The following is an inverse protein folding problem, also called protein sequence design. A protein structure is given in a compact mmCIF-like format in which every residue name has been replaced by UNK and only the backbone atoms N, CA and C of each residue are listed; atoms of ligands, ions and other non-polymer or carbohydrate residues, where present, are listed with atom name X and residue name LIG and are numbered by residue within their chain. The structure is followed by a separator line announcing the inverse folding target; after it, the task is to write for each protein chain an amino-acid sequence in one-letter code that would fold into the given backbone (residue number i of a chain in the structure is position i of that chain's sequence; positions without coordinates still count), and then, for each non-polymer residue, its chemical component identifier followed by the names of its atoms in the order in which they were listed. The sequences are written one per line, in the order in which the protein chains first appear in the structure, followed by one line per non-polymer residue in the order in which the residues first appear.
data_IF_442583254843
#
_entry.id   IF_442583254843
#
_cell.length_a   1.000
_cell.length_b   1.000
_cell.length_c   1.000
_cell.angle_alpha   90.00
_cell.angle_beta   90.00
_cell.angle_gamma   90.00
#
_symmetry.space_group_name_H-M   'P 1'
#
loop_
_entity.id
_entity.type
_entity.pdbx_description
1 polymer ?
#
# COMPACT_ATOMS: atom_id res chain seq x y z
N UNK A 1 4.24 -15.38 21.81
CA UNK A 1 3.72 -15.48 20.30
C UNK A 1 2.88 -14.14 20.12
N UNK A 2 1.82 -13.99 19.30
CA UNK A 2 1.02 -13.36 18.42
C UNK A 2 -0.23 -13.11 18.23
N UNK A 3 -1.18 -12.76 18.76
CA UNK A 3 -2.27 -13.24 18.80
C UNK A 3 -3.19 -11.84 17.82
N UNK A 4 -3.54 -12.52 17.04
CA UNK A 4 -4.07 -11.22 15.90
C UNK A 4 -5.64 -11.61 15.70
N UNK A 5 -6.63 -10.56 14.99
CA UNK A 5 -7.75 -11.25 14.87
C UNK A 5 -8.44 -12.53 14.24
N UNK A 6 -7.83 -12.86 13.12
CA UNK A 6 -7.47 -14.12 12.81
C UNK A 6 -7.52 -15.61 13.95
N UNK A 7 -6.71 -15.51 14.50
CA UNK A 7 -6.38 -16.20 15.55
C UNK A 7 -7.55 -16.73 16.75
N UNK A 8 -8.24 -15.63 16.72
CA UNK A 8 -9.31 -15.40 17.81
C UNK A 8 -10.71 -16.42 17.25
N UNK A 9 -10.82 -15.92 15.80
CA UNK A 9 -11.62 -16.66 14.65
C UNK A 9 -11.92 -18.22 15.42
N UNK A 10 -12.99 -18.45 15.61
CA UNK A 10 -13.66 -20.10 15.89
C UNK A 10 -14.05 -20.44 15.17
N UNK A 11 -13.52 -21.35 14.71
CA UNK A 11 -14.00 -22.42 13.13
C UNK A 11 -15.34 -22.32 13.23
N UNK A 12 -16.70 -22.27 12.55
CA UNK A 12 -17.63 -22.40 12.48
C UNK A 12 -18.08 -23.84 12.87
N UNK A 13 -18.03 -24.58 11.61
CA UNK A 13 -17.99 -25.96 12.01
C UNK A 13 -17.89 -26.35 12.85
N UNK A 14 -16.52 -26.24 13.71
CA UNK A 14 -16.45 -26.71 15.26
C UNK A 14 -18.13 -26.08 16.20
N UNK A 15 -18.24 -24.80 16.21
CA UNK A 15 -19.45 -24.58 16.74
C UNK A 15 -21.08 -24.60 16.15
N UNK A 16 -21.05 -25.11 14.96
CA UNK A 16 -22.11 -26.07 14.58
C UNK A 16 -22.48 -26.81 15.04
N UNK A 17 -21.95 -27.95 15.68
CA UNK A 17 -22.62 -29.42 16.03
C UNK A 17 -22.92 -29.38 17.71
N UNK A 18 -22.22 -28.32 18.22
CA UNK A 18 -22.75 -27.98 19.91
C UNK A 18 -23.56 -27.00 19.98
N UNK A 19 -23.94 -27.62 21.54
CA UNK A 19 -25.37 -26.65 22.22
C UNK A 19 -24.56 -25.07 22.62
N UNK A 20 -25.74 -24.39 22.97
CA UNK A 20 -25.30 -23.21 23.94
C UNK A 20 -23.90 -23.49 25.14
N UNK A 21 -24.59 -24.63 25.72
CA UNK A 21 -23.67 -24.90 27.16
C UNK A 21 -22.48 -25.29 26.54
N UNK A 22 -22.42 -26.10 25.52
CA UNK A 22 -20.83 -26.82 25.14
C UNK A 22 -19.79 -25.62 24.72
N UNK A 23 -21.04 -24.64 23.53
CA UNK A 23 -20.59 -23.50 23.00
C UNK A 23 -19.74 -22.42 24.02
N UNK A 24 -20.55 -22.20 25.42
CA UNK A 24 -20.01 -21.18 26.26
C UNK A 24 -19.10 -22.24 27.68
N UNK A 25 -18.86 -23.47 27.78
CA UNK A 25 -18.28 -24.01 27.85
C UNK A 25 -16.49 -24.43 26.77
N UNK A 26 -16.59 -24.19 25.77
CA UNK A 26 -15.47 -24.22 25.13
C UNK A 26 -14.51 -22.92 24.98
N UNK A 27 -15.32 -22.23 25.05
CA UNK A 27 -14.96 -20.23 25.16
C UNK A 27 -14.52 -19.98 26.11
N UNK A 28 -14.96 -20.89 27.65
CA UNK A 28 -14.38 -20.25 28.68
C UNK A 28 -12.81 -21.36 28.87
N UNK A 29 -13.08 -21.81 27.97
CA UNK A 29 -11.63 -22.65 28.36
C UNK A 29 -10.39 -22.50 27.52
N UNK A 30 -10.73 -21.42 26.81
CA UNK A 30 -9.85 -20.86 25.25
C UNK A 30 -8.97 -19.81 26.12
N UNK A 31 -7.72 -20.13 26.26
CA UNK A 31 -5.89 -19.44 26.63
C UNK A 31 -5.63 -18.49 25.76
N UNK A 32 -4.73 -17.67 26.08
CA UNK A 32 -3.88 -16.62 24.82
C UNK A 32 -3.15 -18.12 24.29
N UNK A 33 -2.39 -18.60 25.11
CA UNK A 33 -1.17 -19.56 24.47
C UNK A 33 -1.95 -20.86 23.76
N UNK A 34 -3.62 -21.01 23.57
CA UNK A 34 -4.00 -21.93 22.41
C UNK A 34 -4.38 -21.44 21.50
N UNK A 35 -4.54 -20.05 21.66
CA UNK A 35 -5.04 -19.36 20.03
C UNK A 35 -4.01 -18.62 19.30
N UNK A 36 -2.59 -17.96 20.34
CA UNK A 36 -1.45 -17.40 20.00
C UNK A 36 -1.10 -18.20 18.56
N UNK A 37 -0.69 -17.43 17.40
CA UNK A 37 0.73 -18.11 16.66
C UNK A 37 1.83 -18.42 17.92
N UNK A 38 2.66 -19.53 17.66
CA UNK A 38 3.91 -19.10 18.85
C UNK A 38 5.23 -18.35 18.11
N UNK A 39 5.82 -18.58 18.69
CA UNK A 39 7.29 -17.70 18.62
C UNK A 39 8.19 -17.99 17.72
N UNK A 40 8.29 -19.83 17.55
CA UNK A 40 8.86 -20.06 16.35
C UNK A 40 8.38 -20.03 14.50
N UNK A 41 7.01 -20.05 15.00
CA UNK A 41 6.38 -19.37 13.70
C UNK A 41 5.59 -17.93 13.29
N UNK A 42 6.13 -17.30 14.25
CA UNK A 42 5.74 -15.71 13.62
C UNK A 42 6.77 -15.21 13.03
N UNK A 43 6.19 -14.65 11.71
CA UNK A 43 7.24 -14.18 10.97
C UNK A 43 7.50 -12.69 11.65
N UNK A 44 8.45 -12.25 11.48
CA UNK A 44 9.23 -10.64 12.08
C UNK A 44 9.97 -10.49 11.30
N UNK A 45 10.11 -8.42 11.14
CA UNK A 45 10.87 -7.98 10.84
C UNK A 45 12.09 -7.15 11.50
N UNK A 46 13.09 -6.67 10.89
CA UNK A 46 14.05 -5.58 11.18
C UNK A 46 13.30 -4.62 11.20
N UNK A 47 14.04 -3.50 12.07
CA UNK A 47 13.43 -2.04 11.86
C UNK A 47 13.96 -1.36 10.73
N UNK A 48 15.36 -1.55 10.21
CA UNK A 48 15.51 -1.06 9.31
C UNK A 48 14.84 -1.46 7.64
N UNK A 49 14.64 -2.45 7.70
CA UNK A 49 13.58 -3.27 6.72
C UNK A 49 12.49 -2.20 5.95
N UNK A 50 12.87 -2.00 4.95
CA UNK A 50 12.43 -1.00 4.13
C UNK A 50 10.27 -1.53 4.06
N UNK A 51 9.77 -0.27 3.88
CA UNK A 51 8.03 -1.03 3.94
C UNK A 51 7.59 -1.32 2.76
N UNK A 52 8.13 -1.49 1.75
CA UNK A 52 7.89 -2.14 0.33
C UNK A 52 8.11 -3.39 0.37
N UNK A 53 9.52 -4.10 1.52
CA UNK A 53 9.68 -5.63 1.74
C UNK A 53 8.94 -5.71 2.99
N UNK A 54 8.02 -5.13 3.89
CA UNK A 54 7.17 -5.01 4.86
C UNK A 54 5.88 -5.93 4.16
N UNK A 55 5.46 -5.00 2.76
CA UNK A 55 4.05 -5.33 2.51
C UNK A 55 4.52 -6.67 1.72
N UNK A 56 5.37 -6.68 0.94
CA UNK A 56 5.83 -8.10 0.15
C UNK A 56 5.75 -9.03 0.85
N UNK A 57 6.54 -9.38 2.38
CA UNK A 57 6.31 -10.10 3.61
C UNK A 57 4.74 -10.21 3.50
N UNK A 58 3.97 -9.54 4.10
CA UNK A 58 2.78 -9.83 4.75
C UNK A 58 2.15 -10.26 3.69
N UNK A 59 2.02 -10.06 2.28
CA UNK A 59 1.44 -10.19 1.31
C UNK A 59 1.48 -11.62 1.11
N UNK A 60 2.94 -12.25 0.61
CA UNK A 60 3.21 -13.89 0.39
C UNK A 60 3.06 -14.29 1.31
N UNK A 61 2.71 -14.30 2.76
CA UNK A 61 2.73 -15.53 3.66
C UNK A 61 0.82 -14.76 4.22
N UNK A 62 0.26 -13.96 3.34
CA UNK A 62 -1.28 -13.54 3.64
C UNK A 62 -1.86 -12.79 5.34
N UNK A 63 -0.60 -12.58 6.01
CA UNK A 63 -0.92 -11.80 7.19
C UNK A 63 -0.76 -10.21 7.31
N UNK A 64 -1.80 -9.72 8.54
CA UNK A 64 -2.00 -7.94 7.73
C UNK A 64 -1.10 -7.68 9.20
N UNK A 65 0.19 -8.28 9.82
CA UNK A 65 0.97 -7.24 10.59
C UNK A 65 2.00 -8.28 10.76
N UNK A 66 3.03 -7.48 11.36
CA UNK A 66 4.71 -7.89 11.27
C UNK A 66 4.78 -7.51 12.55
N UNK A 67 5.61 -8.14 13.85
CA UNK A 67 6.33 -7.62 15.03
C UNK A 67 7.50 -7.67 14.13
N UNK A 68 8.30 -6.03 14.61
CA UNK A 68 9.35 -5.45 14.53
C UNK A 68 10.33 -6.12 15.60
N UNK A 69 11.57 -6.62 15.32
CA UNK A 69 12.45 -7.20 16.69
C UNK A 69 13.49 -6.98 15.99
N UNK A 70 14.47 -6.17 17.11
CA UNK A 70 16.04 -5.60 17.55
C UNK A 70 16.32 -6.36 18.56
N UNK A 71 17.53 -6.80 17.91
CA UNK A 71 18.13 -7.75 18.90
C UNK A 71 17.47 -8.98 19.94
N UNK A 72 16.33 -9.81 19.17
CA UNK A 72 15.80 -10.65 19.78
C UNK A 72 14.30 -9.62 21.25
N UNK A 73 14.31 -8.51 21.17
CA UNK A 73 13.21 -7.51 21.74
C UNK A 73 12.33 -7.25 20.54
N UNK A 74 11.02 -7.07 20.83
CA UNK A 74 10.28 -6.28 20.10
C UNK A 74 9.97 -5.03 20.03
N UNK A 75 10.62 -4.34 19.04
CA UNK A 75 10.68 -2.80 19.12
C UNK A 75 9.32 -2.18 18.63
N UNK A 76 8.28 -2.99 18.20
CA UNK A 76 6.79 -2.32 17.85
C UNK A 76 6.06 -3.68 16.99
N UNK A 77 5.21 -2.93 16.41
CA UNK A 77 4.37 -4.01 15.54
C UNK A 77 4.17 -2.97 14.36
N UNK A 78 4.11 -3.25 12.96
CA UNK A 78 3.69 -2.47 11.73
C UNK A 78 2.51 -3.79 11.05
N UNK A 79 1.54 -3.19 10.59
CA UNK A 79 0.33 -3.55 9.99
C UNK A 79 0.00 -3.03 8.61
N UNK A 80 -0.94 -3.79 8.01
CA UNK A 80 -1.42 -3.49 6.88
C UNK A 80 -1.68 -2.09 6.46
N UNK A 81 -2.36 -1.72 7.59
CA UNK A 81 -3.20 -0.11 7.91
C UNK A 81 -1.92 0.72 7.92
N UNK A 82 -1.18 0.70 8.37
CA UNK A 82 0.50 1.30 8.74
C UNK A 82 0.81 1.51 7.41
N UNK A 83 0.93 0.43 6.51
CA UNK A 83 1.60 0.97 5.01
C UNK A 83 0.98 1.54 3.89
N UNK A 84 -0.81 1.50 4.34
CA UNK A 84 -1.72 2.10 3.57
C UNK A 84 -1.46 3.22 3.91
N UNK A 85 -1.22 4.02 4.93
CA UNK A 85 -1.16 5.20 5.41
C UNK A 85 -0.26 5.73 5.01
N UNK A 86 1.37 4.81 4.95
CA UNK A 86 2.29 5.28 4.40
C UNK A 86 2.11 6.02 3.09
N UNK A 87 1.21 5.06 2.29
CA UNK A 87 1.33 5.06 0.90
C UNK A 87 0.61 6.12 0.50
N UNK A 88 -0.43 6.79 1.27
CA UNK A 88 -1.69 7.75 1.32
C UNK A 88 -0.60 8.68 1.45
N UNK A 89 0.58 9.04 2.38
CA UNK A 89 1.08 10.60 2.48
C UNK A 89 1.95 10.28 1.22
N UNK A 90 3.19 9.35 1.11
CA UNK A 90 4.19 9.13 -0.02
C UNK A 90 2.79 10.13 -1.41
N UNK A 91 1.70 9.73 -1.78
CA UNK A 91 0.75 9.94 -2.78
C UNK A 91 0.50 11.41 -2.43
N UNK A 92 0.91 11.81 -1.67
CA UNK A 92 -0.21 13.10 -1.65
C UNK A 92 -1.26 13.22 -1.27
N UNK A 93 -1.92 12.17 -0.71
CA UNK A 93 -3.50 12.23 -1.01
C UNK A 93 -4.41 13.13 -0.20
N UNK A 94 -3.74 14.02 0.45
CA UNK A 94 -4.40 15.14 1.49
C UNK A 94 -4.38 16.34 0.67
N UNK A 95 -4.07 16.32 -0.46
CA UNK A 95 -3.20 18.05 -1.14
C UNK A 95 -4.09 17.89 -2.17
N UNK A 96 -4.81 18.99 -2.09
CA UNK A 96 -5.82 19.63 -3.52
C UNK A 96 -4.67 19.71 -4.76
N UNK A 97 -5.34 18.76 -5.58
CA UNK A 97 -4.27 19.12 -6.86
C UNK A 97 -5.18 18.53 -8.12
N UNK A 98 -4.70 18.68 -9.29
CA UNK A 98 -4.98 17.78 -10.64
C UNK A 98 -3.79 16.65 -10.77
N UNK A 99 -4.97 15.25 -10.35
CA UNK A 99 -3.93 14.15 -10.43
C UNK A 99 -3.92 13.83 -12.14
N UNK A 100 -3.00 13.40 -12.80
CA UNK A 100 -3.11 12.70 -14.22
C UNK A 100 -2.87 11.39 -14.30
N UNK A 101 -3.26 10.99 -15.37
CA UNK A 101 -2.62 9.22 -15.58
C UNK A 101 -2.07 9.18 -17.01
N UNK A 102 -0.95 8.70 -17.40
CA UNK A 102 0.00 9.26 -18.19
C UNK A 102 0.63 8.07 -18.60
N UNK A 103 0.10 7.48 -20.28
CA UNK A 103 1.24 6.17 -20.16
C UNK A 103 2.43 7.14 -21.30
N UNK A 104 3.22 6.41 -21.23
CA UNK A 104 4.50 6.75 -21.50
C UNK A 104 5.29 5.46 -21.95
N UNK A 105 6.26 5.39 -23.23
CA UNK A 105 7.23 4.47 -23.50
C UNK A 105 7.82 3.94 -21.82
N UNK A 106 8.34 3.05 -21.98
CA UNK A 106 9.10 2.02 -21.14
C UNK A 106 10.83 2.68 -21.69
N UNK A 107 11.26 3.90 -21.69
CA UNK A 107 12.25 3.94 -21.91
C UNK A 107 13.34 5.21 -20.95
N UNK A 108 14.58 5.28 -21.36
CA UNK A 108 15.32 6.44 -20.89
C UNK A 108 14.66 7.50 -20.96
N UNK A 109 14.63 8.33 -20.30
CA UNK A 109 14.13 10.10 -20.25
C UNK A 109 12.89 10.31 -20.18
N UNK A 110 11.80 9.65 -20.46
CA UNK A 110 10.15 9.75 -20.28
C UNK A 110 9.86 10.42 -18.95
N UNK A 111 10.33 9.62 -18.23
CA UNK A 111 10.01 10.14 -16.93
C UNK A 111 10.59 11.81 -16.74
N UNK A 112 12.17 11.34 -17.05
CA UNK A 112 12.58 12.71 -17.04
C UNK A 112 11.27 13.87 -18.07
N UNK A 113 11.27 13.76 -18.99
CA UNK A 113 10.58 14.48 -19.81
C UNK A 113 9.06 15.12 -19.54
N UNK A 114 8.30 14.48 -18.68
CA UNK A 114 7.41 14.70 -17.74
C UNK A 114 7.42 15.72 -16.42
N UNK A 115 8.56 15.32 -15.84
CA UNK A 115 8.79 16.37 -14.36
C UNK A 115 9.71 17.38 -15.31
N UNK A 116 10.41 17.23 -16.14
CA UNK A 116 10.66 18.36 -16.58
C UNK A 116 9.62 19.54 -17.18
N UNK A 117 8.66 18.76 -17.74
CA UNK A 117 7.97 19.60 -18.23
C UNK A 117 7.10 20.44 -17.53
N UNK A 118 6.55 20.21 -16.24
CA UNK A 118 6.26 20.40 -15.09
C UNK A 118 7.31 21.62 -14.74
N UNK A 119 8.53 20.85 -14.44
CA UNK A 119 9.40 21.84 -13.73
C UNK A 119 9.86 23.71 -14.13
N UNK A 120 9.71 23.52 -15.72
CA UNK A 120 10.13 23.93 -16.76
C UNK A 120 8.55 25.42 -16.48
N UNK A 121 7.72 25.10 -15.88
CA UNK A 121 6.73 26.19 -15.13
C UNK A 121 6.92 26.50 -14.19
N UNK A 122 7.86 26.00 -13.25
CA UNK A 122 8.03 26.67 -11.84
C UNK A 122 7.03 25.93 -11.11
N UNK A 123 6.78 24.60 -11.42
CA UNK A 123 5.35 24.17 -10.45
C UNK A 123 6.36 22.83 -9.95
N UNK A 124 6.04 22.39 -8.64
CA UNK A 124 5.86 21.50 -7.80
C UNK A 124 5.32 19.95 -8.22
N UNK A 125 5.66 18.86 -8.34
CA UNK A 125 5.43 17.56 -8.62
C UNK A 125 4.91 16.97 -7.07
N UNK A 126 3.73 16.93 -6.51
CA UNK A 126 3.50 16.51 -4.94
C UNK A 126 3.20 15.27 -5.25
N UNK A 127 3.12 14.51 -6.18
CA UNK A 127 3.33 13.04 -6.22
C UNK A 127 3.64 12.16 -7.51
N UNK A 128 4.59 11.22 -7.68
CA UNK A 128 4.61 10.79 -8.77
C UNK A 128 4.83 9.29 -8.61
N UNK A 129 3.81 8.26 -9.27
CA UNK A 129 4.20 6.72 -9.25
C UNK A 129 3.65 6.44 -10.47
N UNK A 130 3.56 4.81 -10.38
CA UNK A 130 3.42 4.21 -11.41
C UNK A 130 3.44 2.85 -11.80
N UNK A 131 3.23 2.05 -12.85
CA UNK A 131 3.26 0.70 -12.85
C UNK A 131 3.15 0.53 -14.65
N UNK A 132 4.21 -0.81 -14.62
CA UNK A 132 3.92 -1.13 -15.72
C UNK A 132 2.61 -1.73 -16.54
N UNK A 133 2.22 -1.53 -17.32
CA UNK A 133 0.69 -1.74 -18.33
C UNK A 133 0.65 -3.08 -18.65
N UNK A 134 -0.40 -3.77 -17.56
CA UNK A 134 -0.99 -5.65 -17.29
C UNK A 134 -0.92 -5.48 -19.08
N UNK A 135 -0.03 -6.88 -19.64
CA UNK A 135 -0.05 -7.26 -20.85
C UNK A 135 1.12 -6.56 -21.91
N UNK A 136 1.08 -5.16 -21.47
CA UNK A 136 1.97 -4.34 -22.45
C UNK A 136 3.14 -3.77 -21.42
N UNK A 137 4.72 -4.94 -21.35
CA UNK A 137 6.12 -4.59 -20.82
C UNK A 137 6.45 -3.47 -21.31
N UNK A 138 6.01 -2.81 -22.60
CA UNK A 138 7.01 -1.43 -22.98
C UNK A 138 6.21 -0.23 -22.81
N UNK A 139 4.94 -0.12 -21.95
CA UNK A 139 4.42 1.14 -21.84
C UNK A 139 4.09 1.04 -19.88
N UNK A 140 4.64 2.00 -19.78
CA UNK A 140 4.76 2.22 -18.03
C UNK A 140 3.12 3.68 -17.66
N UNK A 141 2.57 3.05 -17.16
CA UNK A 141 1.33 4.18 -17.36
C UNK A 141 2.19 5.21 -15.17
N UNK A 142 1.59 6.21 -15.36
CA UNK A 142 2.41 7.02 -14.39
C UNK A 142 0.99 7.71 -13.71
N UNK A 143 1.02 7.88 -12.96
CA UNK A 143 -0.12 8.96 -11.92
C UNK A 143 1.12 9.90 -11.72
N UNK A 144 -0.04 11.43 -11.70
CA UNK A 144 1.54 12.60 -11.33
C UNK A 144 0.17 13.48 -11.02
N UNK A 145 0.49 14.19 -9.56
CA UNK A 145 0.00 14.84 -9.06
C UNK A 145 0.35 16.63 -8.95
N UNK A 146 0.03 17.48 -9.23
CA UNK A 146 0.44 18.61 -9.52
C UNK A 146 -0.74 19.83 -8.56
N UNK A 147 -0.31 20.26 -8.36
CA UNK A 147 -1.23 21.72 -7.43
C UNK A 147 -1.36 22.76 -8.45
N UNK A 148 -2.06 22.49 -9.29
CA UNK A 148 -1.98 23.49 -10.45
C UNK A 148 -3.85 23.49 -10.85
N UNK A 149 -4.44 24.17 -11.83
CA UNK A 149 -5.52 24.09 -12.42
C UNK A 149 -5.44 23.48 -13.34
N UNK A 150 -6.40 22.47 -13.39
CA UNK A 150 -6.97 20.89 -14.23
C UNK A 150 -6.50 21.42 -16.15
N UNK A 151 -6.75 22.20 -16.58
CA UNK A 151 -6.46 23.05 -17.88
C UNK A 151 -5.34 23.25 -18.02
N UNK A 152 -4.76 24.05 -17.02
CA UNK A 152 -3.20 24.30 -17.11
C UNK A 152 -2.32 22.89 -17.35
N UNK A 153 -2.72 22.25 -16.46
CA UNK A 153 -1.42 20.78 -16.41
C UNK A 153 -2.03 19.95 -17.75
N UNK A 154 -3.12 19.91 -17.56
CA UNK A 154 -3.95 19.16 -19.19
C UNK A 154 -2.65 19.76 -20.34
N UNK A 155 -2.79 21.09 -20.63
CA UNK A 155 -2.01 21.63 -21.56
C UNK A 155 -0.68 21.62 -21.77
N UNK A 156 0.11 21.67 -20.01
CA UNK A 156 1.64 21.48 -20.45
C UNK A 156 1.87 19.85 -20.76
N UNK A 157 1.54 18.55 -19.94
CA UNK A 157 0.95 17.32 -20.48
C UNK A 157 0.59 17.25 -21.45
N UNK A 158 0.06 17.54 -22.17
CA UNK A 158 -0.27 16.89 -23.98
C UNK A 158 0.92 17.52 -24.58
N UNK A 159 2.06 18.33 -24.74
CA UNK A 159 2.90 18.97 -25.24
C UNK A 159 3.84 18.36 -25.51
N UNK A 160 3.74 17.09 -24.77
CA UNK A 160 4.72 15.87 -24.48
C UNK A 160 4.55 14.94 -25.91
N UNK A 161 4.99 14.55 -26.84
CA UNK A 161 4.35 13.96 -28.02
C UNK A 161 4.65 12.71 -27.58
N UNK A 162 5.80 11.96 -27.02
CA UNK A 162 5.68 10.43 -26.57
C UNK A 162 5.08 9.93 -25.52
N UNK A 163 4.12 11.05 -24.96
CA UNK A 163 3.34 10.70 -23.75
C UNK A 163 1.41 10.72 -24.22
N UNK A 164 0.86 9.91 -23.60
CA UNK A 164 -0.45 10.44 -23.73
C UNK A 164 -1.73 10.59 -22.38
N UNK A 165 -2.26 11.25 -22.04
CA UNK A 165 -2.92 11.20 -20.83
C UNK A 165 -4.60 10.33 -20.98
N UNK A 166 -4.49 9.86 -19.86
CA UNK A 166 -5.66 8.50 -19.95
C UNK A 166 -6.49 8.87 -19.18
N UNK A 167 -6.33 9.59 -17.99
CA UNK A 167 -7.37 10.27 -17.27
C UNK A 167 -7.03 11.37 -16.20
N UNK A 168 -8.18 12.45 -16.08
CA UNK A 168 -7.58 13.59 -15.15
C UNK A 168 -8.61 13.61 -14.20
N UNK A 169 -8.31 14.04 -13.09
CA UNK A 169 -9.06 14.22 -11.91
C UNK A 169 -8.92 15.27 -11.05
N UNK A 170 -9.69 16.49 -10.70
CA UNK A 170 -9.67 16.93 -9.38
C UNK A 170 -9.62 16.44 -8.34
N UNK A 171 -8.85 16.51 -7.52
CA UNK A 171 -8.68 15.68 -6.37
C UNK A 171 -9.06 17.07 -5.31
N UNK A 172 -10.43 17.25 -4.43
CA UNK A 172 -10.56 18.23 -3.68
C UNK A 172 -9.64 18.12 -2.17
N UNK A 173 -9.37 18.51 -0.87
CA UNK A 173 -9.21 18.74 0.06
C UNK A 173 -9.80 17.71 0.81
#
# INVERSE_FOLDING_TARGET
GLVTPQTLLVDPGRLGSLDVWEITRYLSRLTVESVMVKVPTVITIDPDTPIENAARVMIENNIGCLPVVSEGIVAGLITATDLLTQLMEMMSASVPCTRVTVRMPMVKGERAKLVGAVAARGWAVEALGGVVVPRDPYTWEAVVKIAQPKDEVVAVLSAIESQKIVDVREMPS
#
